data_IF_744358682415
#
_entry.id   IF_744358682415
#
_cell.length_a   1.000
_cell.length_b   1.000
_cell.length_c   1.000
_cell.angle_alpha   90.00
_cell.angle_beta   90.00
_cell.angle_gamma   90.00
#
_symmetry.space_group_name_H-M   'P 1'
#
loop_
_entity.id
_entity.type
_entity.pdbx_description
1 polymer ?
#
# COMPACT_ATOMS: atom_id res chain seq x y z
N UNK A 1 2.35 9.17 -66.81
CA UNK A 1 2.03 8.58 -65.67
C UNK A 1 1.77 9.95 -64.65
N UNK A 2 0.57 10.15 -64.06
CA UNK A 2 0.71 10.69 -62.98
C UNK A 2 0.67 10.15 -61.82
N UNK A 3 1.40 10.40 -60.56
CA UNK A 3 1.29 10.14 -59.11
C UNK A 3 1.49 11.34 -58.27
N UNK A 4 0.52 11.57 -57.55
CA UNK A 4 -0.14 12.58 -56.64
C UNK A 4 1.01 13.45 -55.80
N UNK A 5 0.68 14.59 -55.34
CA UNK A 5 1.11 15.26 -54.18
C UNK A 5 1.56 14.68 -52.86
N UNK A 6 2.24 15.73 -52.12
CA UNK A 6 1.61 16.65 -51.11
C UNK A 6 2.80 17.61 -51.36
N UNK A 7 1.94 19.34 -50.58
CA UNK A 7 2.73 20.59 -50.32
C UNK A 7 3.44 19.79 -48.65
N UNK A 8 4.40 20.75 -48.80
CA UNK A 8 4.91 21.06 -47.39
C UNK A 8 5.09 22.22 -47.20
N UNK A 9 3.86 22.65 -46.48
CA UNK A 9 3.87 24.19 -45.88
C UNK A 9 4.58 24.02 -44.70
N UNK A 10 5.25 24.55 -44.25
CA UNK A 10 5.80 24.77 -42.92
C UNK A 10 5.51 25.95 -42.73
N UNK A 11 4.19 25.61 -41.82
CA UNK A 11 3.50 26.90 -41.07
C UNK A 11 3.99 26.74 -39.70
N UNK A 12 5.02 27.23 -39.27
CA UNK A 12 5.22 27.68 -38.15
C UNK A 12 4.53 28.31 -37.50
N UNK A 13 3.59 27.97 -36.33
CA UNK A 13 3.26 28.30 -35.38
C UNK A 13 3.89 29.18 -33.80
N UNK A 14 3.41 30.37 -34.03
CA UNK A 14 3.60 30.62 -33.20
C UNK A 14 2.59 31.01 -32.48
N UNK A 15 3.00 29.73 -30.78
CA UNK A 15 1.91 29.92 -30.30
C UNK A 15 2.29 30.62 -29.16
N UNK A 16 1.62 31.84 -28.78
CA UNK A 16 1.38 33.10 -27.67
C UNK A 16 1.37 32.43 -26.50
N UNK A 17 2.42 32.92 -26.02
CA UNK A 17 2.91 32.76 -24.41
C UNK A 17 1.18 32.88 -23.33
N UNK A 18 0.54 31.89 -22.80
CA UNK A 18 -0.26 32.22 -21.88
C UNK A 18 -0.42 33.38 -20.51
N UNK A 19 -0.81 34.60 -20.84
CA UNK A 19 -0.36 35.81 -20.08
C UNK A 19 -1.11 35.29 -18.59
N UNK A 20 -0.64 35.13 -17.70
CA UNK A 20 -1.30 34.61 -16.57
C UNK A 20 -1.77 35.68 -15.87
N UNK A 21 -1.99 37.29 -16.01
CA UNK A 21 -2.56 37.85 -14.90
C UNK A 21 -3.83 38.32 -15.47
N UNK A 22 -4.72 37.60 -16.35
CA UNK A 22 -6.25 38.24 -16.48
C UNK A 22 -7.51 36.88 -15.86
N UNK A 23 -6.62 36.06 -15.46
CA UNK A 23 -7.73 34.65 -14.74
C UNK A 23 -8.43 35.26 -13.94
N UNK A 24 -8.29 36.24 -12.86
CA UNK A 24 -8.45 36.27 -11.44
C UNK A 24 -9.81 36.87 -11.27
N UNK A 25 -10.73 37.58 -12.46
CA UNK A 25 -11.57 38.45 -11.94
C UNK A 25 -12.93 37.70 -12.33
N UNK A 26 -12.99 37.20 -12.94
CA UNK A 26 -14.42 36.39 -13.17
C UNK A 26 -15.25 35.93 -12.49
N UNK A 27 -14.83 35.65 -11.07
CA UNK A 27 -15.48 35.34 -10.00
C UNK A 27 -15.83 35.58 -8.71
N UNK A 28 -16.27 36.98 -8.97
CA UNK A 28 -16.81 38.08 -8.27
C UNK A 28 -18.10 38.86 -8.60
N UNK A 29 -19.10 38.36 -8.76
CA UNK A 29 -20.67 38.98 -8.21
C UNK A 29 -21.90 38.35 -8.42
N UNK A 30 -21.73 36.79 -7.95
CA UNK A 30 -22.49 36.18 -7.29
C UNK A 30 -23.34 35.87 -6.28
N UNK A 31 -24.40 36.79 -5.97
CA UNK A 31 -24.65 36.43 -4.19
C UNK A 31 -25.06 35.45 -3.56
N UNK A 32 -25.15 35.15 -2.82
CA UNK A 32 -24.58 33.68 -1.67
C UNK A 32 -26.46 33.51 -1.60
N UNK A 33 -26.53 32.99 -2.72
CA UNK A 33 -27.89 32.62 -2.42
C UNK A 33 -28.19 31.00 -1.74
N UNK A 34 -28.79 31.25 -0.10
CA UNK A 34 -28.70 30.47 0.84
C UNK A 34 -28.71 28.77 0.38
N UNK A 35 -27.43 28.38 0.35
CA UNK A 35 -26.84 26.98 0.20
C UNK A 35 -27.91 26.18 1.25
N UNK A 36 -29.01 25.58 1.15
CA UNK A 36 -29.22 24.72 2.19
C UNK A 36 -28.57 23.76 2.20
N UNK A 37 -28.20 23.53 3.08
CA UNK A 37 -26.69 22.18 3.41
C UNK A 37 -27.64 20.84 3.35
N UNK A 38 -26.84 20.30 2.67
CA UNK A 38 -27.18 19.17 2.13
C UNK A 38 -27.58 17.96 3.22
N UNK A 39 -28.33 17.30 3.81
CA UNK A 39 -28.14 16.54 4.88
C UNK A 39 -27.01 16.16 5.14
N UNK A 40 -26.22 14.90 5.92
CA UNK A 40 -24.81 14.05 6.05
C UNK A 40 -25.73 13.20 5.80
N UNK A 41 -25.14 12.40 4.29
CA UNK A 41 -25.83 11.55 3.85
C UNK A 41 -25.48 9.98 5.30
N UNK A 42 -26.19 9.57 5.80
CA UNK A 42 -25.81 8.74 7.04
C UNK A 42 -25.66 7.53 5.92
N UNK A 43 -24.32 7.11 5.23
CA UNK A 43 -23.90 6.17 4.62
C UNK A 43 -24.46 4.82 5.59
N UNK A 44 -25.56 3.92 4.85
CA UNK A 44 -25.91 2.75 5.75
C UNK A 44 -24.89 2.03 5.77
N UNK A 45 -24.78 1.19 6.94
CA UNK A 45 -23.83 -0.02 7.04
C UNK A 45 -24.07 -1.06 6.36
N UNK A 46 -23.39 -2.03 6.19
CA UNK A 46 -23.72 -2.91 5.50
C UNK A 46 -23.14 -4.33 6.50
N UNK A 47 -23.95 -5.57 6.08
CA UNK A 47 -23.42 -6.39 7.67
C UNK A 47 -22.65 -6.78 8.23
N UNK A 48 -21.30 -6.55 6.23
CA UNK A 48 -19.77 -6.84 6.37
C UNK A 48 -19.50 -5.73 7.72
N UNK A 49 -19.80 -4.62 8.06
CA UNK A 49 -19.22 -3.56 8.95
C UNK A 49 -19.48 -4.09 10.08
N UNK A 50 -20.39 -5.29 10.64
CA UNK A 50 -20.50 -5.46 11.92
C UNK A 50 -19.86 -6.78 12.54
N UNK A 51 -19.50 -7.56 11.45
CA UNK A 51 -18.81 -8.64 11.54
C UNK A 51 -16.98 -8.88 11.68
N UNK A 52 -16.76 -8.95 12.69
CA UNK A 52 -15.21 -9.18 12.95
C UNK A 52 -14.88 -9.61 11.65
N UNK A 53 -13.29 -9.82 11.61
CA UNK A 53 -12.70 -10.65 10.68
C UNK A 53 -12.48 -11.72 11.45
N UNK A 54 -12.53 -13.52 10.99
CA UNK A 54 -12.40 -14.22 11.79
C UNK A 54 -10.59 -14.03 12.20
N UNK A 55 -10.47 -15.22 13.32
CA UNK A 55 -9.47 -14.81 14.02
C UNK A 55 -8.47 -15.46 12.99
N UNK A 56 -8.07 -16.78 12.58
CA UNK A 56 -7.08 -17.12 11.05
C UNK A 56 -6.88 -15.77 10.44
N UNK A 57 -7.77 -15.30 9.59
CA UNK A 57 -7.34 -14.00 8.81
C UNK A 57 -6.91 -13.36 9.63
N UNK A 58 -7.37 -12.75 10.44
CA UNK A 58 -6.73 -11.51 11.24
C UNK A 58 -5.61 -12.26 11.61
N UNK A 59 -4.77 -13.16 11.65
CA UNK A 59 -3.34 -13.58 11.99
C UNK A 59 -2.70 -14.02 10.81
N UNK A 60 -3.13 -13.99 9.85
CA UNK A 60 -2.15 -14.00 8.80
C UNK A 60 -2.81 -12.87 7.76
N UNK A 61 -3.57 -11.72 8.28
CA UNK A 61 -2.92 -10.58 7.94
C UNK A 61 -2.12 -9.26 8.57
N UNK A 62 -1.64 -10.01 9.93
CA UNK A 62 -0.94 -9.44 10.99
C UNK A 62 0.36 -10.20 10.28
N UNK A 63 0.81 -11.22 10.10
CA UNK A 63 2.19 -12.07 9.61
C UNK A 63 2.35 -11.53 8.06
N UNK A 64 1.62 -10.76 7.33
CA UNK A 64 1.46 -10.15 6.08
C UNK A 64 2.26 -9.25 6.09
N UNK A 65 1.60 -8.15 7.30
CA UNK A 65 2.47 -6.80 7.73
C UNK A 65 3.17 -7.40 8.45
N UNK A 66 3.72 -8.25 9.08
CA UNK A 66 5.20 -8.16 9.78
C UNK A 66 6.16 -8.78 8.56
N UNK A 67 5.77 -9.37 7.80
CA UNK A 67 6.36 -10.05 6.47
C UNK A 67 6.71 -8.86 6.08
N UNK A 68 5.99 -7.75 5.47
CA UNK A 68 6.03 -6.43 4.85
C UNK A 68 7.09 -5.50 5.43
N UNK A 69 6.73 -5.48 6.48
CA UNK A 69 8.18 -4.29 7.12
C UNK A 69 9.59 -4.93 7.41
N UNK A 70 9.64 -6.56 7.76
CA UNK A 70 10.76 -7.07 7.83
C UNK A 70 11.42 -7.08 6.95
N UNK A 71 10.65 -7.48 5.49
CA UNK A 71 11.39 -7.53 3.84
C UNK A 71 11.48 -6.68 3.33
N UNK A 72 10.79 -5.38 3.41
CA UNK A 72 11.52 -3.78 3.18
C UNK A 72 11.76 -3.53 4.25
N UNK A 73 12.54 -3.41 5.35
CA UNK A 73 13.47 -2.93 6.47
C UNK A 73 12.54 -1.31 6.74
N UNK A 74 11.10 -1.87 6.41
CA UNK A 74 10.38 -0.33 7.18
C UNK A 74 10.59 0.10 8.40
N UNK A 75 10.54 0.70 9.44
CA UNK A 75 10.20 1.29 10.47
C UNK A 75 8.94 0.92 11.10
N UNK A 76 8.80 0.64 12.25
CA UNK A 76 7.57 0.08 12.83
C UNK A 76 6.76 1.22 12.77
N UNK A 77 6.81 2.40 12.71
CA UNK A 77 5.71 3.05 12.95
C UNK A 77 5.21 3.44 11.68
N UNK A 78 4.99 2.51 10.68
CA UNK A 78 4.37 2.37 9.16
C UNK A 78 2.94 2.28 9.65
N UNK A 79 3.13 1.54 10.43
CA UNK A 79 1.37 0.82 10.42
C UNK A 79 0.32 1.95 11.06
N UNK A 80 1.06 2.83 11.45
CA UNK A 80 0.84 4.35 12.22
C UNK A 80 0.30 5.53 10.87
N UNK A 81 0.94 5.08 9.93
CA UNK A 81 1.19 6.47 9.09
C UNK A 81 -0.39 6.10 7.82
N UNK A 82 -0.94 7.28 8.16
CA UNK A 82 -2.40 7.09 7.19
C UNK A 82 -2.53 7.14 5.68
N UNK A 83 -1.15 7.09 5.05
CA UNK A 83 -1.47 6.61 3.41
C UNK A 83 -1.22 4.81 3.42
N UNK A 84 -0.45 4.45 5.14
CA UNK A 84 -0.15 2.64 5.18
C UNK A 84 -1.43 2.43 5.18
N UNK A 85 -2.34 2.97 6.17
CA UNK A 85 -3.83 3.08 7.31
C UNK A 85 -4.41 2.62 5.80
N UNK A 86 -4.77 3.71 4.79
CA UNK A 86 -5.41 4.26 4.19
C UNK A 86 -6.05 2.60 2.61
N UNK A 87 -4.43 2.19 2.49
CA UNK A 87 -4.00 1.53 1.66
C UNK A 87 -4.85 0.24 2.34
N UNK A 88 -4.12 -0.08 3.55
CA UNK A 88 -4.61 -1.70 4.09
C UNK A 88 -5.97 -1.78 3.98
N UNK A 89 -6.77 -0.58 4.51
CA UNK A 89 -8.59 -1.11 4.58
C UNK A 89 -9.04 -0.84 3.61
N UNK A 90 -8.28 -0.46 2.26
CA UNK A 90 -8.88 -0.74 1.19
C UNK A 90 -8.70 -2.47 0.62
N UNK A 91 -7.45 -3.13 0.95
CA UNK A 91 -7.34 -4.09 0.59
C UNK A 91 -8.35 -5.03 1.33
N UNK A 92 -8.27 -5.21 2.84
CA UNK A 92 -9.15 -5.68 3.39
C UNK A 92 -9.75 -4.68 4.50
N UNK A 93 -11.42 -4.55 4.26
CA UNK A 93 -12.12 -3.22 5.29
C UNK A 93 -12.22 -3.47 6.81
N UNK A 94 -12.33 -5.19 7.16
CA UNK A 94 -12.59 -5.32 8.19
C UNK A 94 -11.34 -5.75 9.00
N UNK A 95 -10.04 -5.48 8.69
CA UNK A 95 -8.90 -5.56 9.54
C UNK A 95 -8.64 -4.29 9.96
N UNK A 96 -8.16 -4.68 11.45
CA UNK A 96 -7.83 -3.78 12.21
C UNK A 96 -6.12 -3.66 12.40
N UNK A 97 -5.07 -2.81 11.95
CA UNK A 97 -4.07 -2.78 11.67
C UNK A 97 -3.84 -2.51 13.33
N UNK A 98 -2.59 -3.81 13.62
CA UNK A 98 -2.08 -3.82 15.26
C UNK A 98 -1.40 -2.16 15.26
N UNK A 99 -1.58 -1.73 16.79
CA UNK A 99 0.07 -0.79 16.95
C UNK A 99 1.32 -1.27 16.66
N UNK A 100 2.51 -0.40 16.17
CA UNK A 100 4.26 -0.51 16.34
C UNK A 100 4.51 -1.35 17.40
N UNK A 101 3.82 -1.85 18.70
CA UNK A 101 4.28 -2.18 19.71
C UNK A 101 4.10 -3.89 19.44
N UNK A 102 3.50 -4.36 18.78
CA UNK A 102 2.93 -5.66 19.04
C UNK A 102 3.96 -6.48 17.91
N UNK A 103 4.51 -5.22 16.75
CA UNK A 103 5.49 -5.69 15.18
C UNK A 103 6.93 -5.86 16.32
N UNK A 104 6.88 -4.51 17.05
CA UNK A 104 8.44 -4.29 17.26
C UNK A 104 8.96 -5.78 18.36
N UNK A 105 7.90 -5.82 19.34
CA UNK A 105 7.92 -6.55 20.43
C UNK A 105 7.69 -7.88 20.28
N UNK A 106 6.73 -8.52 19.52
CA UNK A 106 6.40 -9.68 19.58
C UNK A 106 6.41 -10.54 17.84
N UNK A 107 5.94 -9.77 16.96
CA UNK A 107 5.77 -10.41 15.56
C UNK A 107 7.50 -10.28 14.85
N UNK A 108 7.92 -9.54 14.52
CA UNK A 108 9.09 -9.79 14.12
C UNK A 108 10.11 -10.33 14.55
N UNK A 109 10.34 -10.52 15.95
CA UNK A 109 11.00 -10.77 16.95
C UNK A 109 10.74 -12.82 16.81
N UNK A 110 9.80 -12.85 16.62
CA UNK A 110 9.05 -14.53 16.30
C UNK A 110 9.71 -14.74 15.13
N UNK A 111 9.17 -13.49 14.10
CA UNK A 111 10.40 -14.02 12.49
C UNK A 111 11.48 -14.32 12.32
N UNK A 112 12.23 -13.51 13.32
CA UNK A 112 13.98 -13.85 13.26
C UNK A 112 14.32 -14.89 13.81
N UNK A 113 13.29 -15.29 15.16
CA UNK A 113 13.74 -16.71 15.80
C UNK A 113 13.26 -17.81 15.02
N UNK A 114 12.31 -17.80 13.98
CA UNK A 114 11.89 -18.70 13.31
C UNK A 114 13.03 -18.77 11.82
N UNK A 115 13.68 -18.08 11.60
CA UNK A 115 14.31 -18.28 10.71
C UNK A 115 15.90 -18.66 11.04
N UNK A 116 16.06 -18.48 12.23
CA UNK A 116 17.31 -18.80 12.87
C UNK A 116 17.41 -20.26 13.68
N UNK A 117 16.04 -20.34 13.82
CA UNK A 117 15.83 -22.38 14.46
C UNK A 117 16.16 -23.28 12.69
N UNK A 118 15.52 -22.42 11.93
CA UNK A 118 15.53 -23.14 10.46
C UNK A 118 16.66 -23.64 9.75
N UNK A 119 17.63 -22.39 10.23
CA UNK A 119 18.99 -22.11 9.40
C UNK A 119 20.21 -23.27 10.55
N UNK A 120 19.54 -23.28 12.19
CA UNK A 120 20.56 -24.51 12.84
C UNK A 120 20.03 -25.66 12.35
N UNK A 121 18.79 -25.99 12.02
CA UNK A 121 18.09 -27.06 11.70
C UNK A 121 18.88 -27.51 10.51
N UNK A 122 18.73 -26.66 9.42
CA UNK A 122 19.52 -27.15 8.21
C UNK A 122 20.80 -27.59 8.14
N UNK A 123 21.73 -26.79 8.86
CA UNK A 123 22.86 -27.03 9.47
C UNK A 123 23.37 -28.27 9.94
N UNK A 124 22.21 -28.60 10.96
CA UNK A 124 22.10 -29.91 11.68
C UNK A 124 22.07 -31.48 11.13
N UNK A 125 20.97 -31.06 9.85
CA UNK A 125 20.88 -32.43 9.23
C UNK A 125 22.41 -32.31 8.24
N UNK A 126 22.74 -30.91 7.66
CA UNK A 126 23.91 -31.58 6.53
C UNK A 126 24.92 -31.67 7.38
N UNK A 127 25.02 -31.63 8.68
CA UNK A 127 26.12 -32.25 9.63
C UNK A 127 26.25 -33.90 9.82
N UNK A 128 25.05 -33.94 10.49
CA UNK A 128 24.98 -35.03 10.14
C UNK A 128 25.00 -35.97 9.49
N UNK A 129 24.24 -35.79 8.10
CA UNK A 129 24.34 -36.31 6.79
C UNK A 129 25.72 -37.02 6.58
N UNK A 130 26.65 -35.89 6.39
CA UNK A 130 28.32 -35.72 5.61
C UNK A 130 28.85 -36.86 7.13
N UNK A 131 28.64 -37.05 8.30
CA UNK A 131 29.08 -37.79 9.49
C UNK A 131 28.85 -38.86 9.28
N UNK A 132 27.83 -39.52 8.96
CA UNK A 132 27.12 -40.71 8.29
C UNK A 132 27.92 -41.26 6.63
N UNK A 133 27.98 -40.53 6.25
CA UNK A 133 28.79 -40.85 4.91
C UNK A 133 29.96 -41.00 5.13
N UNK A 134 30.68 -40.45 5.90
CA UNK A 134 32.08 -40.34 6.51
C UNK A 134 32.26 -41.62 7.37
N UNK A 135 31.62 -42.75 8.09
CA UNK A 135 31.89 -43.48 9.01
C UNK A 135 31.60 -45.45 8.16
N UNK A 136 31.32 -45.03 6.60
CA UNK A 136 30.65 -46.06 6.24
C UNK A 136 31.48 -46.33 4.84
N UNK A 137 32.63 -45.76 4.64
CA UNK A 137 33.03 -46.02 3.37
C UNK A 137 34.61 -45.93 4.18
#
# INVERSE_FOLDING_TARGET
>A
MQVALTSNNEEECDDPEPDISQIENSCRNSKPGRIGEMPPTKKQKTILDFQPLDENSVKQCTESVARFIYGSLQPYNIVESQPFINMVKILSLRYKIPGRKLFSETAIPKLYNETIEGIKKKRNITHTSKRYFSHNN
#
